data_IF_934543720983
#
_entry.id   IF_934543720983
#
_cell.length_a   1.000
_cell.length_b   1.000
_cell.length_c   1.000
_cell.angle_alpha   90.00
_cell.angle_beta   90.00
_cell.angle_gamma   90.00
#
_symmetry.space_group_name_H-M   'P 1'
#
loop_
_entity.id
_entity.type
_entity.pdbx_description
1 polymer ?
#
# COMPACT_ATOMS: atom_id res chain seq x y z
N UNK A 1 17.80 4.30 15.75
CA UNK A 1 16.46 4.54 15.99
C UNK A 1 15.80 4.62 14.49
N UNK A 2 16.02 4.97 13.71
CA UNK A 2 16.24 5.06 12.09
C UNK A 2 15.69 3.92 11.38
N UNK A 3 16.59 2.37 11.94
CA UNK A 3 16.35 1.43 11.34
C UNK A 3 15.00 0.41 11.48
N UNK A 4 14.44 0.80 12.42
CA UNK A 4 13.09 0.38 12.83
C UNK A 4 11.98 0.74 11.96
N UNK A 5 12.06 2.00 11.69
CA UNK A 5 10.91 2.49 11.17
C UNK A 5 11.09 2.22 9.84
N UNK A 6 12.25 1.87 8.80
CA UNK A 6 12.39 1.36 7.79
C UNK A 6 11.71 -0.11 7.48
N UNK A 7 11.73 -0.95 8.30
CA UNK A 7 11.43 -2.03 8.46
C UNK A 7 10.00 -1.95 8.86
N UNK A 8 8.87 -1.32 9.77
CA UNK A 8 7.87 -1.57 10.17
C UNK A 8 6.93 -0.89 8.85
N UNK A 9 7.35 0.31 8.01
CA UNK A 9 7.14 1.14 6.62
C UNK A 9 7.31 -0.10 5.66
N UNK A 10 8.28 -0.37 5.57
CA UNK A 10 8.23 -1.87 4.61
C UNK A 10 7.31 -3.34 4.88
N UNK A 11 7.00 -3.31 5.87
CA UNK A 11 5.92 -4.43 6.61
C UNK A 11 4.43 -3.96 6.26
N UNK A 12 3.87 -2.49 6.52
CA UNK A 12 2.85 -1.68 6.16
C UNK A 12 2.80 -1.84 4.46
N UNK A 13 3.68 -1.63 3.87
CA UNK A 13 3.84 -1.77 2.28
C UNK A 13 3.21 -3.05 1.78
N UNK A 14 3.61 -4.38 2.69
CA UNK A 14 3.65 -5.61 2.24
C UNK A 14 2.31 -5.71 2.69
N UNK A 15 1.28 -5.11 3.42
CA UNK A 15 0.09 -5.33 3.74
C UNK A 15 -0.35 -4.56 3.13
N UNK A 16 -0.65 -3.21 2.99
CA UNK A 16 -0.73 -2.52 2.07
C UNK A 16 -0.92 -3.25 -0.07
N UNK A 17 -0.26 -4.02 -0.66
CA UNK A 17 0.21 -4.29 -1.68
C UNK A 17 -1.05 -5.53 -1.46
N UNK A 18 -1.11 -6.40 -0.43
CA UNK A 18 -2.28 -7.54 -0.40
C UNK A 18 -3.17 -6.73 -0.34
N UNK A 19 -3.43 -5.96 0.51
CA UNK A 19 -5.03 -5.33 0.10
C UNK A 19 -5.50 -5.08 -1.34
N UNK A 20 -4.41 -4.14 -2.16
CA UNK A 20 -4.60 -3.49 -3.31
C UNK A 20 -4.82 -5.07 -4.46
N UNK A 21 -4.03 -6.27 -4.10
CA UNK A 21 -4.49 -7.79 -4.61
C UNK A 21 -5.59 -8.12 -4.55
N UNK A 22 -6.34 -8.35 -3.50
CA UNK A 22 -7.75 -8.84 -3.03
C UNK A 22 -8.43 -7.87 -3.72
N UNK A 23 -8.30 -6.28 -3.46
CA UNK A 23 -9.55 -5.62 -4.70
C UNK A 23 -9.34 -5.76 -5.71
N UNK A 24 -8.02 -5.89 -6.22
CA UNK A 24 -8.29 -6.42 -7.85
C UNK A 24 -9.16 -7.87 -8.40
N UNK A 25 -8.93 -8.54 -7.02
CA UNK A 25 -9.47 -9.61 -7.16
C UNK A 25 -10.88 -9.50 -7.45
N UNK A 26 -11.70 -8.84 -6.12
CA UNK A 26 -12.94 -8.41 -6.20
C UNK A 26 -13.47 -7.77 -7.57
N UNK A 27 -12.27 -6.53 -7.93
CA UNK A 27 -13.03 -5.95 -9.35
C UNK A 27 -12.95 -7.22 -10.25
N UNK A 28 -11.71 -7.98 -10.23
CA UNK A 28 -12.17 -8.46 -11.21
C UNK A 28 -13.24 -9.77 -11.63
N UNK A 29 -13.94 -9.90 -9.98
CA UNK A 29 -15.05 -10.93 -10.02
C UNK A 29 -16.41 -10.26 -10.23
N UNK A 30 -16.21 -9.13 -10.01
CA UNK A 30 -17.38 -7.65 -10.30
C UNK A 30 -18.15 -7.90 -9.27
N UNK A 31 -17.39 -8.37 -8.36
CA UNK A 31 -18.16 -7.89 -6.53
C UNK A 31 -17.92 -6.52 -5.84
N UNK A 32 -17.13 -5.81 -6.82
CA UNK A 32 -16.24 -4.58 -6.30
C UNK A 32 -17.30 -3.37 -6.07
N UNK A 33 -18.03 -3.09 -4.29
CA UNK A 33 -19.01 -2.04 -4.75
C UNK A 33 -18.31 -0.50 -5.12
N UNK A 34 -16.86 -0.53 -4.73
CA UNK A 34 -16.16 0.91 -4.68
C UNK A 34 -15.10 0.25 -5.17
N UNK A 35 -14.43 1.28 -6.83
CA UNK A 35 -13.40 1.00 -7.24
C UNK A 35 -12.45 2.30 -6.55
N UNK A 36 -13.09 3.51 -5.48
CA UNK A 36 -12.17 4.36 -4.96
C UNK A 36 -11.44 3.66 -4.40
N UNK A 37 -11.43 2.67 -3.23
CA UNK A 37 -10.60 2.08 -2.43
C UNK A 37 -9.14 1.65 -3.53
N UNK A 38 -9.22 1.30 -4.59
CA UNK A 38 -7.88 0.79 -5.12
C UNK A 38 -7.17 2.02 -5.17
N UNK A 39 -7.74 2.97 -5.57
CA UNK A 39 -7.09 4.59 -6.01
C UNK A 39 -6.54 5.29 -4.59
N UNK A 40 -7.11 5.13 -3.45
CA UNK A 40 -6.97 5.70 -2.16
C UNK A 40 -5.50 4.13 -1.55
N UNK A 41 -5.31 3.39 -1.60
CA UNK A 41 -4.40 2.18 -1.45
C UNK A 41 -3.02 2.77 -2.17
N UNK A 42 -3.47 2.84 -3.89
CA UNK A 42 -2.66 3.06 -4.58
C UNK A 42 -1.87 4.09 -3.74
N UNK A 43 -3.07 5.19 -3.77
CA UNK A 43 -2.04 6.38 -3.09
C UNK A 43 -1.01 6.26 -1.65
N UNK A 44 -1.35 5.16 -1.17
CA UNK A 44 -1.22 5.04 0.30
C UNK A 44 0.45 4.44 -0.16
N UNK A 45 0.30 3.49 -0.98
CA UNK A 45 1.60 2.63 -1.45
C UNK A 45 2.59 3.85 -1.57
N UNK A 46 2.48 5.12 -2.91
CA UNK A 46 3.32 5.61 -2.90
C UNK A 46 3.84 6.72 -1.85
N UNK A 47 2.88 6.96 -0.86
CA UNK A 47 3.58 7.82 -0.09
C UNK A 47 4.45 7.32 0.90
N UNK A 48 3.98 5.41 1.31
CA UNK A 48 4.65 4.88 2.15
C UNK A 48 6.45 5.01 1.49
N UNK A 49 6.09 4.73 0.17
CA UNK A 49 7.38 4.42 -0.77
C UNK A 49 8.23 6.03 -0.69
N UNK A 50 7.82 6.97 -1.05
CA UNK A 50 8.33 8.34 -0.53
C UNK A 50 9.01 8.91 0.77
N UNK A 51 8.13 8.37 1.84
CA UNK A 51 8.57 7.96 3.14
C UNK A 51 10.08 7.79 3.30
N UNK A 52 9.70 6.23 2.62
CA UNK A 52 10.63 5.06 2.66
C UNK A 52 12.17 5.76 2.13
N UNK A 53 12.03 6.47 1.01
CA UNK A 53 12.91 6.71 -0.19
C UNK A 53 13.72 7.96 1.05
N UNK A 54 12.84 9.29 1.71
CA UNK A 54 13.35 10.38 2.68
C UNK A 54 13.58 10.23 3.78
N UNK A 55 13.87 8.62 4.12
CA UNK A 55 14.30 8.21 5.25
C UNK A 55 15.73 7.64 4.93
N UNK A 56 16.36 7.05 3.49
CA UNK A 56 17.04 6.86 3.03
C UNK A 56 18.36 7.58 2.23
N UNK A 57 17.76 8.89 2.42
CA UNK A 57 18.29 10.14 1.88
C UNK A 57 18.78 10.99 3.08
#
# INVERSE_FOLDING_TARGET
MKDKDTKQLQELLKSKKLELFELRVKLKTMQLSKPSEIRAVRKDIARISTALSALKA
#
